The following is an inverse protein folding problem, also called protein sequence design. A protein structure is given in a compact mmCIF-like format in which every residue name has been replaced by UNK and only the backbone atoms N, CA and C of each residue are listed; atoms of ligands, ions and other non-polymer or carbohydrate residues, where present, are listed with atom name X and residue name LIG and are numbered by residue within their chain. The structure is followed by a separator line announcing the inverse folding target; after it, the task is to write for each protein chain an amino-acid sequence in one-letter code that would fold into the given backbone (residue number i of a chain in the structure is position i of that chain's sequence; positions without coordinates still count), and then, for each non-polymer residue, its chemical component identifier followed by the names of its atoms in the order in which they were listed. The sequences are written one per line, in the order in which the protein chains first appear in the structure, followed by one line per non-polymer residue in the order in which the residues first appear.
data_IF_689988806543
#
_entry.id   IF_689988806543
#
_cell.length_a   1.000
_cell.length_b   1.000
_cell.length_c   1.000
_cell.angle_alpha   90.00
_cell.angle_beta   90.00
_cell.angle_gamma   90.00
#
_symmetry.space_group_name_H-M   'P 1'
#
loop_
_entity.id
_entity.type
_entity.pdbx_description
1 polymer ?
#
# COMPACT_ATOMS: atom_id res chain seq x y z
N UNK A 1 -10.93 21.64 -1.53
CA UNK A 1 -11.10 21.42 -0.30
C UNK A 1 -10.13 19.79 -0.27
N UNK A 2 -8.79 20.18 -0.35
CA UNK A 2 -7.62 18.86 0.27
C UNK A 2 -7.64 18.07 1.18
N UNK A 3 -8.65 17.02 1.10
CA UNK A 3 -8.30 16.10 1.94
C UNK A 3 -7.29 15.44 2.44
N UNK A 4 -6.93 16.11 3.91
CA UNK A 4 -5.13 15.04 4.23
C UNK A 4 -5.65 13.72 5.62
N UNK A 5 -5.58 12.44 4.99
CA UNK A 5 -5.91 11.67 5.84
C UNK A 5 -4.88 11.70 7.00
N UNK A 6 -5.20 11.34 8.34
CA UNK A 6 -4.13 11.44 9.46
C UNK A 6 -3.47 10.21 9.77
N UNK A 7 -3.65 9.41 8.84
CA UNK A 7 -3.32 7.64 9.14
C UNK A 7 -2.38 7.52 7.59
N UNK A 8 -2.22 8.48 6.77
CA UNK A 8 -1.18 8.54 5.60
C UNK A 8 -0.07 8.99 6.18
N UNK A 9 1.20 8.26 5.47
CA UNK A 9 2.32 8.54 5.82
C UNK A 9 3.12 8.97 4.22
N UNK A 10 3.32 9.84 3.82
CA UNK A 10 3.47 10.13 2.49
C UNK A 10 5.24 9.76 2.62
N UNK A 11 6.16 9.40 2.91
CA UNK A 11 7.28 9.36 3.10
C UNK A 11 7.40 7.32 2.45
N UNK A 12 6.33 6.42 2.92
CA UNK A 12 6.30 5.40 2.27
C UNK A 12 5.21 4.87 1.98
N UNK A 13 4.32 6.07 1.79
CA UNK A 13 2.87 5.88 0.91
C UNK A 13 2.38 4.76 1.32
N UNK A 14 2.55 5.22 2.82
CA UNK A 14 1.60 3.96 4.04
C UNK A 14 0.67 4.04 4.84
N UNK A 15 -0.03 3.27 4.54
CA UNK A 15 -1.49 3.32 6.14
C UNK A 15 -1.05 3.00 7.17
N UNK A 16 -0.74 4.15 8.47
CA UNK A 16 -0.34 3.76 9.72
C UNK A 16 -1.80 2.86 10.33
N UNK A 17 -2.90 3.39 10.01
CA UNK A 17 -3.75 2.46 10.83
C UNK A 17 -3.68 0.87 10.29
N UNK A 18 -3.55 0.46 9.03
CA UNK A 18 -3.87 -0.58 8.07
C UNK A 18 -2.57 -1.13 8.33
N UNK A 19 -1.71 -0.64 8.80
CA UNK A 19 -0.21 -1.39 8.61
C UNK A 19 0.06 -1.85 7.40
N UNK A 20 -0.17 -1.30 6.38
CA UNK A 20 0.17 -1.38 4.81
C UNK A 20 -0.03 -0.94 3.81
N UNK A 21 0.40 -1.01 2.78
CA UNK A 21 0.67 0.26 1.67
C UNK A 21 -0.80 0.93 1.80
N UNK A 22 -0.98 2.30 1.56
CA UNK A 22 -2.02 2.94 1.12
C UNK A 22 -3.31 2.93 0.02
N UNK A 23 -3.76 2.34 0.03
CA UNK A 23 -4.74 2.44 -1.34
C UNK A 23 -6.09 3.51 -0.55
N UNK A 24 -6.69 3.85 -1.25
CA UNK A 24 -7.83 4.53 -0.65
C UNK A 24 -9.05 3.78 -0.85
N UNK A 25 -9.96 4.06 -0.53
CA UNK A 25 -11.06 3.37 -0.66
C UNK A 25 -11.19 1.94 -0.60
N UNK A 26 -10.56 1.30 0.07
CA UNK A 26 -10.24 -0.27 0.88
C UNK A 26 -10.88 -0.71 1.99
N UNK A 27 -11.22 -1.56 2.18
CA UNK A 27 -11.91 -2.36 3.45
C UNK A 27 -11.28 -1.63 4.50
N UNK A 28 -11.70 -0.89 5.42
CA UNK A 28 -10.67 -0.36 6.73
C UNK A 28 -10.19 1.18 6.45
N UNK A 29 -10.84 1.23 5.35
CA UNK A 29 -9.80 3.14 4.75
C UNK A 29 -11.13 3.98 5.41
N UNK A 30 -10.62 5.11 6.06
CA UNK A 30 -11.84 5.95 6.22
C UNK A 30 -12.82 6.62 4.94
N UNK A 31 -12.33 6.38 3.68
CA UNK A 31 -13.25 6.32 2.32
C UNK A 31 -13.63 5.60 1.80
N UNK A 32 -13.66 4.29 2.59
CA UNK A 32 -14.85 3.39 2.27
C UNK A 32 -16.20 3.73 2.45
N UNK A 33 -16.99 3.98 1.15
CA UNK A 33 -18.00 4.06 0.64
C UNK A 33 -18.30 5.20 1.29
N UNK A 34 -17.52 6.17 0.68
CA UNK A 34 -17.56 7.41 0.81
C UNK A 34 -17.19 8.28 -0.59
N UNK A 35 -16.51 7.48 -1.33
CA UNK A 35 -15.41 7.87 -2.29
C UNK A 35 -15.45 7.25 -3.66
N UNK A 36 -16.02 7.20 -4.24
CA UNK A 36 -16.40 5.62 -5.60
C UNK A 36 -14.63 6.28 -6.32
N UNK A 37 -14.24 5.52 -7.08
CA UNK A 37 -12.99 5.17 -8.11
C UNK A 37 -13.48 4.59 -8.65
N UNK A 38 -12.28 5.02 -10.03
CA UNK A 38 -12.84 4.39 -11.32
C UNK A 38 -11.93 3.07 -11.42
N UNK A 39 -11.14 2.28 -10.47
CA UNK A 39 -11.17 0.95 -10.40
C UNK A 39 -11.30 0.82 -9.16
N UNK A 40 -11.57 -0.29 -8.52
CA UNK A 40 -12.19 -0.79 -6.93
C UNK A 40 -11.18 -0.85 -6.30
N UNK A 41 -10.99 -0.89 -4.93
CA UNK A 41 -9.73 -0.77 -4.05
C UNK A 41 -8.70 -2.34 -4.47
N UNK A 42 -9.69 -2.92 -4.03
CA UNK A 42 -9.38 -4.59 -3.66
C UNK A 42 -8.47 -4.95 -5.14
N UNK A 43 -8.83 -4.28 -6.18
CA UNK A 43 -8.04 -4.58 -7.55
C UNK A 43 -6.73 -3.94 -7.71
N UNK A 44 -6.58 -2.44 -7.12
CA UNK A 44 -5.31 -1.59 -6.74
C UNK A 44 -4.88 -2.52 -5.60
N UNK A 45 -5.38 -2.95 -4.60
CA UNK A 45 -4.32 -3.51 -3.80
C UNK A 45 -3.75 -5.17 -4.23
N UNK A 46 -4.25 -6.09 -5.24
CA UNK A 46 -3.70 -6.99 -6.00
C UNK A 46 -3.05 -6.37 -6.85
N UNK A 47 -3.01 -5.54 -7.62
CA UNK A 47 -1.82 -5.04 -8.67
C UNK A 47 -0.55 -4.38 -7.43
N UNK A 48 -0.84 -3.61 -6.71
CA UNK A 48 0.25 -3.42 -6.17
C UNK A 48 1.19 -4.85 -5.31
N UNK A 49 0.25 -5.71 -4.88
CA UNK A 49 1.29 -6.25 -4.09
C UNK A 49 1.43 -7.66 -5.39
N UNK A 50 0.85 -7.67 -6.40
CA UNK A 50 1.71 -8.51 -7.42
C UNK A 50 2.91 -7.73 -7.83
N UNK A 51 3.27 -6.41 -8.51
CA UNK A 51 3.97 -5.26 -8.82
C UNK A 51 5.35 -5.39 -7.68
N UNK A 52 4.70 -6.10 -6.34
CA UNK A 52 5.58 -6.21 -5.11
C UNK A 52 6.62 -7.60 -5.01
N UNK A 53 5.88 -8.67 -5.40
CA UNK A 53 5.58 -10.04 -6.11
C UNK A 53 7.25 -10.25 -7.06
N UNK A 54 7.01 -9.06 -8.17
CA UNK A 54 7.61 -9.21 -9.15
C UNK A 54 8.70 -8.39 -9.41
N UNK A 55 8.97 -6.89 -8.53
CA UNK A 55 10.07 -6.08 -7.76
C UNK A 55 11.22 -6.91 -7.14
N UNK A 56 10.09 -7.97 -6.18
CA UNK A 56 11.10 -8.56 -5.25
C UNK A 56 11.69 -10.15 -6.39
N UNK A 57 10.96 -10.62 -6.78
CA UNK A 57 11.64 -12.03 -7.62
C UNK A 57 12.52 -11.19 -8.85
N UNK A 58 12.52 -9.89 -8.97
CA UNK A 58 13.59 -9.31 -10.30
C UNK A 58 14.95 -8.70 -9.49
N UNK A 59 14.68 -8.56 -7.88
CA UNK A 59 15.97 -8.06 -7.65
C UNK A 59 16.61 -9.06 -7.02
N UNK A 60 15.69 -10.11 -6.66
CA UNK A 60 16.94 -11.74 -6.36
C UNK A 60 17.24 -11.99 -7.68
N UNK A 61 16.77 -11.95 -8.80
CA UNK A 61 17.37 -13.07 -9.78
C UNK A 61 18.56 -11.45 -10.47
N UNK A 62 18.34 -9.91 -10.23
CA UNK A 62 19.83 -9.47 -10.35
C UNK A 62 20.80 -9.58 -9.07
N UNK A 63 20.63 -10.51 -7.94
CA UNK A 63 21.49 -10.36 -7.04
C UNK A 63 21.60 -9.32 -6.05
N UNK A 64 20.64 -8.59 -6.46
CA UNK A 64 20.09 -7.25 -5.19
C UNK A 64 19.09 -7.65 -4.13
N UNK A 65 19.37 -6.84 -2.88
CA UNK A 65 18.89 -7.00 -1.76
C UNK A 65 17.67 -6.94 -1.81
N UNK A 66 16.40 -7.12 -2.12
CA UNK A 66 14.89 -6.90 -2.83
C UNK A 66 14.75 -5.81 -1.38
N UNK A 67 13.70 -4.96 -1.77
CA UNK A 67 13.22 -3.82 -1.03
C UNK A 67 12.70 -4.74 0.42
N UNK A 68 13.01 -4.00 1.50
CA UNK A 68 12.47 -4.92 2.66
C UNK A 68 10.82 -4.72 2.72
N UNK A 69 10.27 -5.77 2.75
CA UNK A 69 9.24 -6.50 2.68
C UNK A 69 8.57 -6.14 4.61
N UNK A 70 8.58 -4.59 4.68
CA UNK A 70 8.76 -4.18 6.33
C UNK A 70 7.58 -5.21 7.17
N UNK A 71 8.21 -6.41 7.43
CA UNK A 71 7.57 -7.60 8.50
C UNK A 71 8.00 -6.51 9.74
N UNK A 72 6.74 -6.01 10.45
CA UNK A 72 6.71 -5.34 11.69
C UNK A 72 7.34 -5.38 12.37
N UNK A 73 8.25 -3.95 12.67
CA UNK A 73 8.93 -3.43 13.43
C UNK A 73 8.10 -3.28 14.74
N UNK A 74 7.47 -4.07 15.42
CA UNK A 74 7.21 -3.69 16.59
C UNK A 74 7.81 -3.44 18.18
N UNK A 75 7.15 -2.62 18.44
CA UNK A 75 7.93 -2.39 20.18
C UNK A 75 8.80 -0.94 20.60
#
# INVERSE_FOLDING_TARGET
MSFSCPHFCPDEDHCLRLKTDCVPGRKGCVLEGKAEFAVPAEERVRLLEEAKRQAAAEALARGEMPPPVRSRRGS
#
